data_IF_405546906653
#
_entry.id   IF_405546906653
#
_cell.length_a   1.000
_cell.length_b   1.000
_cell.length_c   1.000
_cell.angle_alpha   90.00
_cell.angle_beta   90.00
_cell.angle_gamma   90.00
#
_symmetry.space_group_name_H-M   'P 1'
#
loop_
_entity.id
_entity.type
_entity.pdbx_description
1 polymer ?
#
# COMPACT_ATOMS: atom_id res chain seq x y z
N UNK A 1 -34.92 7.20 -3.60
CA UNK A 1 -33.70 6.47 -3.23
C UNK A 1 -32.71 7.04 -3.51
N UNK A 2 -32.11 7.41 -2.24
CA UNK A 2 -30.33 7.96 -1.96
C UNK A 2 -29.54 6.59 -2.84
N UNK A 3 -29.22 7.31 -3.16
CA UNK A 3 -27.71 7.00 -4.33
C UNK A 3 -26.76 6.92 -3.01
N UNK A 4 -26.09 5.75 -2.73
CA UNK A 4 -24.76 5.35 -2.26
C UNK A 4 -23.97 6.64 -2.45
N UNK A 5 -23.62 7.57 -2.19
CA UNK A 5 -22.05 8.37 -2.29
C UNK A 5 -21.12 6.55 -2.17
N UNK A 6 -20.22 6.34 -3.28
CA UNK A 6 -19.50 5.68 -2.89
C UNK A 6 -18.36 6.51 -2.31
N UNK A 7 -18.41 5.76 -1.36
CA UNK A 7 -17.08 6.49 -0.10
C UNK A 7 -16.27 5.72 -0.88
N UNK A 8 -15.41 6.46 -1.15
CA UNK A 8 -14.52 6.27 -2.42
C UNK A 8 -13.40 5.59 -1.67
N UNK A 9 -13.24 4.44 -0.92
CA UNK A 9 -12.27 3.80 0.26
C UNK A 9 -11.04 4.08 -0.25
N UNK A 10 -10.60 5.05 0.51
CA UNK A 10 -9.74 5.68 0.89
C UNK A 10 -8.30 4.42 0.04
N UNK A 11 -7.40 4.62 -0.57
CA UNK A 11 -6.56 3.46 -0.73
C UNK A 11 -5.89 3.14 0.50
N UNK A 12 -5.66 1.74 0.84
CA UNK A 12 -4.98 1.88 2.12
C UNK A 12 -3.45 1.00 1.72
N UNK A 13 -2.50 1.17 2.25
CA UNK A 13 -1.10 0.28 2.02
C UNK A 13 -0.44 -0.30 2.52
N UNK A 14 0.18 -1.29 2.80
CA UNK A 14 0.70 -2.25 3.66
C UNK A 14 2.08 -2.28 3.17
N UNK A 15 2.87 -1.56 3.96
CA UNK A 15 4.46 -1.51 3.38
C UNK A 15 5.08 -2.93 4.71
N UNK A 16 6.19 -3.24 3.86
CA UNK A 16 6.62 -4.56 4.38
C UNK A 16 8.37 -5.07 3.55
N UNK A 17 8.49 -5.85 4.06
CA UNK A 17 9.88 -6.83 3.39
C UNK A 17 9.13 -8.08 2.34
N UNK A 18 9.74 -8.03 0.98
CA UNK A 18 9.42 -9.00 0.49
C UNK A 18 10.51 -10.34 0.88
N UNK A 19 10.87 -11.32 0.18
CA UNK A 19 11.43 -12.53 0.88
C UNK A 19 12.85 -12.62 0.94
N UNK A 20 13.18 -11.19 -0.74
CA UNK A 20 14.79 -11.23 -0.56
C UNK A 20 15.33 -10.04 -0.31
N UNK A 21 14.20 -9.09 0.97
CA UNK A 21 14.70 -8.75 1.77
C UNK A 21 14.21 -6.77 1.52
N UNK A 22 13.70 -6.83 -0.05
CA UNK A 22 13.34 -5.36 -0.57
C UNK A 22 12.29 -5.22 -0.22
N UNK A 23 12.17 -3.29 0.01
CA UNK A 23 10.87 -2.69 0.57
C UNK A 23 9.85 -2.95 -0.41
N UNK A 24 8.41 -3.21 -0.35
CA UNK A 24 8.05 -2.97 -1.12
C UNK A 24 6.46 -2.14 -0.28
N UNK A 25 5.68 -1.66 -0.89
CA UNK A 25 4.16 -1.12 -0.64
C UNK A 25 3.41 -1.51 -1.51
N UNK A 26 2.20 -2.11 -0.80
CA UNK A 26 1.00 -2.55 -1.44
C UNK A 26 0.43 -2.47 -1.52
N UNK A 27 -1.17 -1.43 -2.21
CA UNK A 27 -2.47 -1.22 -1.77
C UNK A 27 -2.99 -2.25 -1.71
N UNK A 28 -3.69 -2.24 -0.83
CA UNK A 28 -4.61 -3.65 -0.39
C UNK A 28 -5.72 -4.04 -1.14
N UNK A 29 -6.33 -3.22 -2.24
CA UNK A 29 -7.32 -3.95 -3.44
C UNK A 29 -6.14 -3.78 -4.27
N UNK A 30 -5.40 -4.11 -4.27
CA UNK A 30 -4.59 -4.52 -5.48
C UNK A 30 -4.65 -3.16 -6.57
N UNK A 31 -4.40 -2.53 -6.64
CA UNK A 31 -4.75 -1.46 -7.40
C UNK A 31 -3.26 -0.26 -7.49
N UNK A 32 -2.30 -0.84 -7.25
CA UNK A 32 -0.94 -0.10 -7.35
C UNK A 32 -0.29 -0.47 -6.15
N UNK A 33 1.05 -0.52 -6.38
CA UNK A 33 2.36 -0.79 -5.62
C UNK A 33 3.73 -0.61 -6.51
N UNK A 34 4.49 -1.36 -5.41
CA UNK A 34 6.01 -0.81 -5.74
C UNK A 34 7.09 -1.67 -5.48
N UNK A 35 8.16 -1.76 -5.67
CA UNK A 35 9.01 -1.96 -4.88
C UNK A 35 10.44 -0.72 -4.34
N UNK A 36 10.91 -0.84 -3.30
CA UNK A 36 11.53 0.62 -2.88
C UNK A 36 12.60 0.29 -2.42
N UNK A 37 13.81 1.06 -2.68
CA UNK A 37 15.08 0.80 -2.04
C UNK A 37 14.75 0.69 -0.56
N UNK A 38 14.31 1.35 -0.07
CA UNK A 38 14.25 1.83 1.60
C UNK A 38 12.60 2.00 2.21
N UNK A 39 12.38 1.85 3.49
CA UNK A 39 11.38 1.88 4.13
C UNK A 39 10.78 3.08 3.80
N UNK A 40 11.70 4.04 4.16
CA UNK A 40 11.28 5.55 3.70
C UNK A 40 10.48 6.16 2.37
N UNK A 41 11.46 5.86 0.87
CA UNK A 41 10.62 5.80 0.05
C UNK A 41 9.09 5.09 -0.37
N UNK A 42 9.41 3.74 0.24
CA UNK A 42 8.18 3.01 0.61
C UNK A 42 7.22 3.45 1.55
N UNK A 43 7.23 4.63 2.39
CA UNK A 43 6.69 5.45 3.05
C UNK A 43 5.80 6.27 2.38
N UNK A 44 6.90 6.85 1.82
CA UNK A 44 6.68 8.49 0.96
C UNK A 44 6.11 8.25 0.02
N UNK A 45 6.09 6.99 -0.70
CA UNK A 45 4.99 6.70 -1.81
C UNK A 45 3.53 6.46 -1.33
N UNK A 46 2.98 5.43 -0.47
CA UNK A 46 2.15 5.08 0.19
C UNK A 46 1.28 6.64 0.66
N UNK A 47 2.13 7.39 1.32
CA UNK A 47 1.79 8.44 2.04
C UNK A 47 1.21 9.71 0.68
N UNK A 48 1.90 9.63 0.17
CA UNK A 48 1.50 11.01 -1.31
C UNK A 48 0.53 10.07 -1.93
N UNK A 49 -0.11 8.91 -2.29
CA UNK A 49 -0.85 8.31 -2.77
C UNK A 49 -2.57 8.01 -1.76
N UNK A 50 -2.12 8.00 -0.34
CA UNK A 50 -3.16 7.49 0.08
C UNK A 50 -3.82 8.69 1.88
N UNK A 51 -2.18 9.59 2.02
CA UNK A 51 -2.55 9.59 3.06
C UNK A 51 -1.93 9.19 4.01
N UNK A 52 -1.37 9.27 5.68
CA UNK A 52 -0.81 9.15 6.44
C UNK A 52 -1.66 8.20 7.35
N UNK A 53 -2.59 8.53 7.24
CA UNK A 53 -3.48 7.67 8.13
C UNK A 53 -3.97 6.24 7.39
N UNK A 54 -3.92 6.23 5.80
CA UNK A 54 -3.96 4.99 5.42
C UNK A 54 -3.01 3.59 5.06
N UNK A 55 -1.62 3.95 6.04
CA UNK A 55 -0.55 3.28 5.60
C UNK A 55 -0.14 1.91 7.17
N UNK A 56 -0.03 0.95 6.88
CA UNK A 56 0.23 -0.56 8.17
C UNK A 56 1.43 -1.16 7.43
N UNK A 57 2.38 -1.27 8.51
CA UNK A 57 3.27 -2.17 8.55
C UNK A 57 2.96 -3.62 8.47
N UNK A 58 3.61 -4.45 7.60
CA UNK A 58 3.59 -5.78 7.42
C UNK A 58 4.66 -6.71 7.69
N UNK A 59 4.55 -7.25 9.54
CA UNK A 59 5.84 -8.20 9.56
C UNK A 59 5.97 -8.97 8.92
N UNK A 60 5.09 -9.92 8.13
CA UNK A 60 4.84 -11.21 7.50
C UNK A 60 5.79 -10.57 5.85
N UNK A 61 6.49 -11.13 5.08
CA UNK A 61 6.63 -11.00 3.53
C UNK A 61 5.81 -10.51 2.62
N UNK A 62 6.28 -9.69 2.10
CA UNK A 62 5.07 -9.21 1.41
C UNK A 62 5.12 -9.50 -0.43
N UNK A 63 4.03 -9.93 -1.09
CA UNK A 63 4.20 -10.14 -2.70
C UNK A 63 3.63 -8.76 -3.52
N UNK A 64 3.97 -8.22 -4.14
CA UNK A 64 3.08 -7.81 -5.14
C UNK A 64 2.04 -8.56 -6.12
N UNK A 65 1.36 -8.23 -6.33
CA UNK A 65 0.27 -9.27 -7.19
C UNK A 65 -0.52 -8.21 -8.08
N UNK A 66 -0.12 -8.05 -9.18
CA UNK A 66 -0.75 -7.54 -9.95
C UNK A 66 -1.31 -8.57 -10.59
N UNK A 67 -3.06 -8.32 -10.82
CA UNK A 67 -3.64 -8.94 -11.12
C UNK A 67 -4.20 -8.94 -12.45
#
# INVERSE_FOLDING_TARGET
MPTAATSAARPHFKIGRDREGHWIAVETHGRGGGYFRSRDDALHYARAEAGADAVTFSARPLALRLS
#
